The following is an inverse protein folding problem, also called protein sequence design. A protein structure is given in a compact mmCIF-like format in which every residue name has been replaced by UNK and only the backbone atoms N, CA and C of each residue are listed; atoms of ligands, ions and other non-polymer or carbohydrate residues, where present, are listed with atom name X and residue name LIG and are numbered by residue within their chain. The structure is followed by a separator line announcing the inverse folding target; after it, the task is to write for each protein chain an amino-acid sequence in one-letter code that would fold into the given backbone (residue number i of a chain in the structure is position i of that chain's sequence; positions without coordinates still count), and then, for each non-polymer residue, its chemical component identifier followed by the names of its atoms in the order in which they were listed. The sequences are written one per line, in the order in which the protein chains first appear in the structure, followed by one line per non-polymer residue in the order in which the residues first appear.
data_IF_686722854144
#
_entry.id   IF_686722854144
#
_cell.length_a   1.000
_cell.length_b   1.000
_cell.length_c   1.000
_cell.angle_alpha   90.00
_cell.angle_beta   90.00
_cell.angle_gamma   90.00
#
_symmetry.space_group_name_H-M   'P 1'
#
loop_
_entity.id
_entity.type
_entity.pdbx_description
1 polymer ?
#
# COMPACT_ATOMS: atom_id res chain seq x y z
N UNK A 1 0.61 3.92 3.37
CA UNK A 1 1.76 3.36 3.30
C UNK A 1 1.61 2.69 4.46
N UNK A 2 1.81 3.29 5.87
CA UNK A 2 1.69 1.86 7.04
C UNK A 2 0.69 1.15 6.97
N UNK A 3 -0.28 1.29 7.09
CA UNK A 3 -1.54 0.06 6.60
C UNK A 3 -1.11 -0.73 5.49
N UNK A 4 -0.51 -0.35 4.44
CA UNK A 4 -0.60 -1.16 3.39
C UNK A 4 0.87 -2.21 4.12
N UNK A 5 1.73 -1.86 4.44
CA UNK A 5 2.76 -2.36 5.27
C UNK A 5 2.60 -3.91 6.62
N UNK A 6 1.80 -2.95 7.13
CA UNK A 6 0.86 -4.04 8.41
C UNK A 6 -0.17 -5.09 7.65
N UNK A 7 -0.77 -4.46 6.82
CA UNK A 7 -1.81 -5.73 5.91
C UNK A 7 -0.66 -6.63 5.61
N UNK A 8 0.14 -6.09 4.87
CA UNK A 8 1.08 -7.11 3.86
C UNK A 8 1.82 -8.08 4.52
N UNK A 9 2.41 -7.38 6.12
CA UNK A 9 3.02 -8.43 7.02
C UNK A 9 2.61 -9.47 7.57
N UNK A 10 0.97 -9.04 8.09
CA UNK A 10 0.27 -10.03 9.02
C UNK A 10 -0.20 -10.99 7.83
N UNK A 11 -0.58 -10.38 6.09
CA UNK A 11 -0.67 -11.52 5.41
C UNK A 11 0.52 -12.54 5.32
N UNK A 12 1.58 -12.17 5.02
CA UNK A 12 2.59 -12.81 4.86
C UNK A 12 3.38 -13.79 5.84
N UNK A 13 2.87 -13.49 7.28
CA UNK A 13 3.00 -14.38 8.50
C UNK A 13 2.08 -15.30 8.40
N UNK A 14 0.62 -15.23 7.95
CA UNK A 14 0.00 -16.17 7.90
C UNK A 14 -0.23 -16.85 6.97
N UNK A 15 0.53 -16.69 5.01
CA UNK A 15 0.45 -17.24 4.06
C UNK A 15 2.06 -18.48 4.94
N UNK A 16 2.91 -18.41 5.86
CA UNK A 16 3.68 -19.00 6.45
C UNK A 16 3.68 -20.06 7.35
N UNK A 17 1.94 -19.84 7.66
CA UNK A 17 1.47 -20.91 8.50
C UNK A 17 1.58 -22.21 7.95
N UNK A 18 1.49 -23.49 8.66
CA UNK A 18 1.09 -24.34 8.14
C UNK A 18 -0.47 -24.66 6.69
N UNK A 19 0.15 -24.32 5.59
CA UNK A 19 -0.96 -24.28 4.98
C UNK A 19 -0.55 -25.08 3.67
N UNK A 20 -1.48 -26.18 2.82
CA UNK A 20 -1.50 -26.65 1.54
C UNK A 20 -0.40 -25.86 0.89
N UNK A 21 0.43 -26.50 -0.17
CA UNK A 21 1.04 -25.71 -0.75
C UNK A 21 0.24 -25.10 -2.23
N UNK A 22 -0.59 -25.82 -2.43
CA UNK A 22 -1.31 -25.12 -3.64
C UNK A 22 -2.31 -24.06 -2.92
N UNK A 23 -2.42 -23.84 -2.07
CA UNK A 23 -3.60 -23.13 -1.61
C UNK A 23 -2.90 -21.79 -1.16
N UNK A 24 -1.58 -22.22 -0.60
CA UNK A 24 -0.55 -20.73 -0.50
C UNK A 24 0.30 -20.30 -1.89
N UNK A 25 0.07 -20.75 -2.95
CA UNK A 25 -0.06 -20.03 -4.45
C UNK A 25 -1.17 -19.17 -4.94
N UNK A 26 -2.03 -20.16 -4.65
CA UNK A 26 -3.74 -19.63 -4.87
C UNK A 26 -3.48 -18.37 -4.41
N UNK A 27 -3.17 -17.79 -3.17
CA UNK A 27 -3.24 -16.59 -2.51
C UNK A 27 -2.03 -15.91 -2.68
N UNK A 28 -1.41 -16.34 -3.04
CA UNK A 28 0.23 -15.19 -3.20
C UNK A 28 -0.44 -15.20 -4.91
N UNK A 29 -0.73 -15.87 -5.64
CA UNK A 29 -0.87 -15.20 -7.04
C UNK A 29 -2.26 -14.19 -6.80
N UNK A 30 -3.83 -14.62 -5.95
CA UNK A 30 -4.54 -14.02 -6.64
C UNK A 30 -4.21 -12.76 -5.49
N UNK A 31 -3.40 -12.65 -4.62
CA UNK A 31 -2.89 -11.34 -3.71
C UNK A 31 -2.14 -10.64 -4.59
N UNK A 32 -1.62 -10.98 -5.54
CA UNK A 32 -0.41 -10.32 -6.48
C UNK A 32 -1.34 -9.78 -7.87
N UNK A 33 -2.09 -10.22 -8.12
CA UNK A 33 -3.04 -10.03 -9.35
C UNK A 33 -3.57 -8.49 -9.34
N UNK A 34 -3.59 -8.10 -8.71
CA UNK A 34 -3.96 -6.33 -8.44
C UNK A 34 -3.07 -5.37 -9.05
N UNK A 35 -1.96 -5.61 -8.40
CA UNK A 35 0.02 -5.28 -9.24
C UNK A 35 -0.21 -5.31 -10.43
N UNK A 36 -0.38 -6.11 -10.89
CA UNK A 36 -0.06 -6.23 -12.52
C UNK A 36 -0.83 -5.46 -13.06
N UNK A 37 -1.87 -5.12 -12.77
CA UNK A 37 -3.04 -4.73 -13.38
C UNK A 37 -2.41 -2.83 -13.09
N UNK A 38 -2.92 -2.26 -14.50
CA UNK A 38 -2.98 -0.89 -14.49
C UNK A 38 -4.27 0.24 -13.57
N UNK A 39 -3.43 1.01 -12.91
CA UNK A 39 -4.19 1.30 -11.72
C UNK A 39 -5.15 2.47 -12.63
N UNK A 40 -4.99 3.26 -13.54
CA UNK A 40 -6.06 3.85 -14.14
C UNK A 40 -7.35 2.75 -14.39
N UNK A 41 -7.35 1.77 -15.25
CA UNK A 41 -8.36 0.80 -15.49
C UNK A 41 -8.87 0.25 -13.71
N UNK A 42 -8.11 -0.08 -12.83
CA UNK A 42 -8.79 -0.28 -11.92
C UNK A 42 -9.56 0.80 -11.04
N UNK A 43 -9.16 2.13 -11.64
CA UNK A 43 -9.70 2.94 -10.51
C UNK A 43 -11.37 3.50 -11.40
N UNK A 44 -11.01 2.87 -12.91
CA UNK A 44 -12.06 3.03 -13.73
C UNK A 44 -13.33 2.34 -13.00
N UNK A 45 -12.98 1.06 -12.72
CA UNK A 45 -13.98 -0.05 -12.71
C UNK A 45 -14.68 -0.09 -10.71
N UNK A 46 -13.65 0.68 -10.40
CA UNK A 46 -13.75 0.62 -8.68
C UNK A 46 -14.69 1.95 -8.53
N UNK A 47 -14.62 2.91 -9.35
CA UNK A 47 -15.61 4.23 -9.53
C UNK A 47 -17.19 3.97 -9.85
N UNK A 48 -17.06 2.73 -10.37
CA UNK A 48 -18.25 2.29 -10.72
C UNK A 48 -19.03 1.19 -9.17
N UNK A 49 -18.29 0.69 -8.95
CA UNK A 49 -18.72 -0.53 -7.67
C UNK A 49 -18.76 0.31 -6.41
N UNK A 50 -17.99 1.73 -5.97
CA UNK A 50 -18.13 2.59 -5.17
C UNK A 50 -19.36 3.67 -5.85
N UNK A 51 -19.64 3.72 -6.71
CA UNK A 51 -20.91 4.76 -7.48
C UNK A 51 -22.09 4.39 -6.47
N UNK A 52 -22.45 6.29 -5.75
CA UNK A 52 -23.26 5.79 -4.68
C UNK A 52 -24.82 5.27 -4.86
N UNK A 53 -25.24 5.47 -6.08
CA UNK A 53 -26.72 4.97 -6.81
C UNK A 53 -26.55 3.32 -7.26
N UNK A 54 -25.71 3.03 -8.25
CA UNK A 54 -25.72 1.82 -9.30
C UNK A 54 -24.35 1.21 -8.54
N UNK A 55 -23.96 1.36 -7.61
CA UNK A 55 -22.72 0.87 -7.13
C UNK A 55 -22.77 -0.39 -6.44
N UNK A 56 -22.56 -1.86 -6.57
CA UNK A 56 -22.64 -2.64 -6.24
C UNK A 56 -22.36 -2.94 -4.72
N UNK A 57 -21.76 -1.97 -4.31
CA UNK A 57 -20.93 -2.18 -3.05
C UNK A 57 -22.26 -1.57 -1.84
N UNK A 58 -22.79 -0.72 -2.40
CA UNK A 58 -23.98 -0.03 -1.80
C UNK A 58 -25.46 -0.85 -2.17
N UNK A 59 -25.93 -1.47 -3.14
CA UNK A 59 -26.53 -2.85 -3.36
C UNK A 59 -26.31 -3.98 -2.38
N UNK A 60 -25.52 -4.44 -1.81
CA UNK A 60 -25.49 -5.40 -1.17
C UNK A 60 -25.43 -4.87 0.58
N UNK A 61 -24.79 -3.65 0.89
CA UNK A 61 -25.31 -3.06 1.77
C UNK A 61 -26.75 -2.70 2.59
N UNK A 62 -27.38 -2.33 1.23
CA UNK A 62 -28.89 -2.09 1.15
C UNK A 62 -29.54 -3.49 1.90
N UNK A 63 -28.97 -4.98 0.85
CA UNK A 63 -29.42 -5.63 1.69
C UNK A 63 -30.16 -5.92 3.00
N UNK A 64 -28.51 -5.47 3.80
CA UNK A 64 -28.29 -5.72 5.47
C UNK A 64 -28.88 -4.55 6.04
N UNK A 65 -29.47 -3.50 5.16
CA UNK A 65 -30.26 -2.30 6.07
C UNK A 65 -29.11 -1.65 6.24
N UNK A 66 -28.30 -1.03 5.42
CA UNK A 66 -27.12 0.17 5.44
C UNK A 66 -27.86 1.02 4.21
N UNK A 67 -27.72 2.51 5.17
CA UNK A 67 -28.22 3.21 4.54
C UNK A 67 -27.01 3.16 3.37
N UNK A 68 -27.41 4.01 2.12
CA UNK A 68 -26.32 3.96 0.48
C UNK A 68 -25.21 5.29 1.09
N UNK A 69 -24.22 4.51 1.25
CA UNK A 69 -22.51 5.55 1.57
C UNK A 69 -22.02 6.27 0.42
N UNK A 70 -21.98 7.22 0.76
CA UNK A 70 -21.61 8.05 -0.42
C UNK A 70 -19.97 8.38 -0.51
N UNK A 71 -19.17 6.82 -1.05
CA UNK A 71 -17.89 6.29 -0.93
C UNK A 71 -17.04 7.59 -2.29
N UNK A 72 -17.60 8.74 -3.18
CA UNK A 72 -17.34 8.87 -3.74
C UNK A 72 -17.41 10.22 -3.71
N UNK A 73 -18.26 10.85 -3.09
CA UNK A 73 -18.78 12.58 -2.90
C UNK A 73 -18.86 12.86 -1.31
N UNK A 74 -18.38 11.97 -0.23
CA UNK A 74 -18.49 12.71 0.35
C UNK A 74 -16.88 13.01 1.02
N UNK A 75 -16.31 14.26 1.41
CA UNK A 75 -15.20 14.74 1.85
C UNK A 75 -14.16 13.47 3.11
N UNK A 76 -15.41 12.88 3.75
CA UNK A 76 -14.61 11.53 4.64
C UNK A 76 -14.45 10.37 3.74
N UNK A 77 -15.66 9.71 3.65
CA UNK A 77 -15.48 8.76 2.48
C UNK A 77 -14.56 8.92 1.20
N UNK A 78 -14.88 9.74 0.73
CA UNK A 78 -13.97 9.91 -0.69
C UNK A 78 -11.96 9.86 -0.42
N UNK A 79 -11.82 10.61 0.74
CA UNK A 79 -10.38 9.96 1.32
C UNK A 79 -10.17 8.32 1.47
N UNK A 80 -10.86 7.99 2.50
CA UNK A 80 -10.92 6.62 3.12
C UNK A 80 -11.00 5.31 2.01
N UNK A 81 -11.75 6.06 0.89
CA UNK A 81 -11.91 5.39 -0.96
C UNK A 81 -10.87 4.83 -1.27
N UNK A 82 -10.34 6.34 -1.62
CA UNK A 82 -8.63 6.34 -2.28
C UNK A 82 -7.64 5.69 -1.40
N UNK A 83 -7.82 5.85 -0.07
CA UNK A 83 -6.78 5.14 0.90
C UNK A 83 -6.86 3.49 0.72
N UNK A 84 -8.40 3.20 0.81
CA UNK A 84 -8.69 1.44 0.66
C UNK A 84 -8.14 0.74 -1.06
N UNK A 85 -8.38 1.64 -1.80
CA UNK A 85 -8.13 1.42 -3.42
C UNK A 85 -6.60 0.94 -3.16
N UNK A 86 -6.16 2.01 -2.87
CA UNK A 86 -4.31 2.49 -3.44
C UNK A 86 -3.67 1.42 -2.17
N UNK A 87 -4.56 0.87 -0.80
CA UNK A 87 -3.89 -0.52 -0.18
C UNK A 87 -3.97 -1.53 -0.59
N UNK A 88 -5.06 -2.11 -1.32
CA UNK A 88 -5.96 -2.80 -1.95
C UNK A 88 -4.66 -3.20 -2.99
N UNK A 89 -4.48 -2.37 -3.76
CA UNK A 89 -3.93 -2.68 -5.07
C UNK A 89 -2.31 -2.68 -4.88
N UNK A 90 -2.09 -2.21 -3.97
CA UNK A 90 -0.30 -1.92 -3.39
C UNK A 90 0.24 -2.87 -2.32
N UNK A 91 -0.38 -3.74 -1.78
CA UNK A 91 -0.29 -4.41 -0.53
C UNK A 91 0.19 -6.59 -1.15
N UNK A 92 -0.31 -6.25 -2.46
CA UNK A 92 0.01 -8.00 -2.80
C UNK A 92 1.87 -7.62 -3.40
N UNK A 93 2.10 -6.70 -3.65
CA UNK A 93 3.71 -6.19 -3.68
C UNK A 93 4.63 -6.63 -2.73
N UNK A 94 4.40 -5.68 -1.44
CA UNK A 94 5.01 -5.98 -0.47
C UNK A 94 4.50 -7.41 0.40
N UNK A 95 3.77 -7.67 0.16
CA UNK A 95 3.43 -9.42 0.69
C UNK A 95 4.44 -10.20 -0.18
N UNK A 96 4.73 -10.10 -1.60
CA UNK A 96 5.54 -11.33 -2.18
C UNK A 96 7.01 -10.67 -1.39
N UNK A 97 7.38 -9.25 -0.89
CA UNK A 97 8.59 -8.82 -0.84
C UNK A 97 8.71 -9.58 0.68
N UNK A 98 7.84 -9.47 1.01
CA UNK A 98 7.67 -10.22 2.94
C UNK A 98 8.04 -11.57 2.70
N UNK A 99 7.34 -12.61 1.92
CA UNK A 99 7.45 -13.99 1.93
C UNK A 99 8.92 -14.10 1.85
N UNK A 100 9.23 -13.53 0.57
CA UNK A 100 10.85 -13.57 0.24
C UNK A 100 11.66 -13.47 0.92
N UNK A 101 11.43 -12.14 2.28
CA UNK A 101 13.24 -11.97 3.28
C UNK A 101 12.46 -12.86 4.29
N UNK A 102 10.98 -13.41 4.50
CA UNK A 102 11.06 -14.51 5.53
C UNK A 102 11.40 -16.08 5.19
N UNK A 103 11.20 -16.02 3.81
CA UNK A 103 12.19 -17.38 3.16
C UNK A 103 13.92 -17.39 3.00
N UNK A 104 14.38 -16.07 2.93
CA UNK A 104 15.75 -16.18 3.17
C UNK A 104 16.37 -16.44 4.88
N UNK A 105 16.03 -16.72 5.73
CA UNK A 105 15.36 -16.52 7.54
C UNK A 105 16.30 -17.95 7.65
N UNK A 106 17.57 -18.30 7.80
CA UNK A 106 18.23 -19.42 7.87
C UNK A 106 17.09 -20.22 9.30
N UNK A 107 16.60 -21.38 8.59
CA UNK A 107 15.76 -22.41 9.93
C UNK A 107 16.42 -22.61 10.73
N UNK A 108 17.81 -22.93 11.22
CA UNK A 108 18.43 -23.18 12.37
C UNK A 108 18.17 -21.80 13.37
N UNK A 109 17.39 -20.49 13.22
CA UNK A 109 17.41 -19.18 13.93
C UNK A 109 15.98 -20.29 14.88
N UNK A 110 14.90 -20.56 14.16
CA UNK A 110 13.74 -20.93 14.48
C UNK A 110 13.49 -22.17 14.76
N UNK A 111 14.57 -23.35 14.49
CA UNK A 111 14.70 -24.48 15.13
C UNK A 111 15.59 -25.00 16.98
N UNK A 112 16.31 -23.45 16.98
CA UNK A 112 16.98 -22.70 18.32
C UNK A 112 16.25 -23.03 18.95
N UNK A 113 15.24 -21.78 18.28
CA UNK A 113 14.26 -21.39 19.67
C UNK A 113 12.87 -22.45 20.02
N UNK A 114 12.93 -23.06 19.14
CA UNK A 114 11.86 -24.17 19.23
C UNK A 114 12.02 -25.27 20.65
N UNK A 115 13.57 -25.67 20.38
CA UNK A 115 14.25 -26.07 21.82
C UNK A 115 14.58 -25.59 22.81
N UNK A 116 14.49 -24.28 23.04
CA UNK A 116 14.35 -23.15 24.07
C UNK A 116 12.89 -22.47 24.36
N UNK A 117 11.70 -23.35 24.10
CA UNK A 117 10.14 -23.57 24.33
C UNK A 117 9.63 -22.02 23.66
N UNK A 118 10.34 -21.38 22.63
CA UNK A 118 9.95 -20.00 22.39
C UNK A 118 8.63 -20.36 21.54
N UNK A 119 7.46 -19.79 21.50
CA UNK A 119 6.32 -19.77 20.87
C UNK A 119 6.04 -18.87 19.96
N UNK A 120 5.15 -19.58 18.54
CA UNK A 120 4.76 -18.44 17.59
C UNK A 120 5.11 -17.00 17.60
N UNK A 121 4.41 -16.69 18.59
CA UNK A 121 4.24 -14.82 18.71
C UNK A 121 6.38 -14.54 19.23
N UNK A 122 6.80 -14.99 20.19
CA UNK A 122 8.31 -14.37 20.30
C UNK A 122 8.76 -15.07 19.43
N UNK A 123 8.80 -16.33 17.89
CA UNK A 123 9.23 -16.24 17.17
C UNK A 123 9.95 -14.96 16.30
N UNK A 124 8.28 -15.09 16.05
CA UNK A 124 8.33 -13.54 15.30
C UNK A 124 8.80 -12.18 15.61
N UNK A 125 8.59 -11.68 17.18
CA UNK A 125 9.12 -10.62 17.52
C UNK A 125 10.66 -10.53 17.97
N UNK A 126 11.00 -11.85 17.74
CA UNK A 126 12.52 -12.03 18.10
C UNK A 126 13.80 -12.23 17.16
N UNK A 127 12.91 -12.88 16.35
CA UNK A 127 13.81 -13.67 15.06
C UNK A 127 13.33 -13.07 13.65
N UNK A 128 12.00 -13.18 13.41
CA UNK A 128 11.64 -13.15 11.90
C UNK A 128 11.21 -11.37 11.55
N UNK A 129 11.09 -10.89 12.89
CA UNK A 129 11.39 -9.64 12.38
C UNK A 129 12.58 -8.80 11.82
N UNK A 130 13.43 -8.94 13.54
CA UNK A 130 14.50 -8.32 13.38
C UNK A 130 15.59 -8.88 11.46
N UNK A 131 15.36 -9.93 11.58
CA UNK A 131 15.93 -10.58 10.25
C UNK A 131 15.50 -10.07 9.04
N UNK A 132 14.23 -9.75 8.97
CA UNK A 132 13.57 -9.19 7.87
C UNK A 132 13.16 -7.37 7.85
N UNK A 133 14.30 -6.90 8.58
CA UNK A 133 14.22 -5.57 8.49
C UNK A 133 14.72 -5.30 7.75
N UNK A 134 15.65 -5.34 7.11
CA UNK A 134 16.09 -4.78 5.78
C UNK A 134 14.86 -4.87 4.48
N UNK A 135 13.97 -5.73 4.60
CA UNK A 135 13.26 -5.82 3.17
C UNK A 135 11.94 -4.90 4.34
N UNK A 136 11.35 -4.65 5.09
CA UNK A 136 10.87 -4.13 5.71
C UNK A 136 10.96 -2.75 5.50
N UNK A 137 12.08 -2.12 5.89
CA UNK A 137 12.83 -0.61 5.27
C UNK A 137 12.86 -0.55 4.22
N UNK A 138 13.27 -1.22 2.92
CA UNK A 138 13.39 -1.20 0.98
C UNK A 138 11.36 -1.19 1.24
N UNK A 139 10.78 -1.84 2.11
CA UNK A 139 9.01 -1.67 1.29
C UNK A 139 8.60 -0.11 1.68
N UNK A 140 9.16 0.33 3.13
CA UNK A 140 8.81 1.85 4.22
C UNK A 140 9.51 2.85 3.16
N UNK A 141 10.76 2.39 2.19
CA UNK A 141 11.57 3.65 1.28
C UNK A 141 10.29 3.87 0.33
N UNK A 142 9.99 2.53 -0.61
CA UNK A 142 9.14 2.55 -1.73
C UNK A 142 7.72 3.25 -1.47
N UNK A 143 7.09 2.95 -0.32
CA UNK A 143 6.10 3.47 0.28
C UNK A 143 5.86 4.68 0.73
N UNK A 144 6.94 5.15 1.25
CA UNK A 144 6.94 7.00 1.36
C UNK A 144 6.77 7.55 -0.55
N UNK A 145 7.60 7.29 -1.07
CA UNK A 145 7.96 7.77 -2.35
C UNK A 145 6.74 7.31 -3.21
N UNK A 146 6.37 6.29 -3.60
CA UNK A 146 4.88 6.17 -4.14
C UNK A 146 3.54 7.05 -3.41
N UNK A 147 3.70 7.11 -1.88
CA UNK A 147 2.78 8.03 -1.80
C UNK A 147 2.77 9.59 -1.53
N UNK A 148 3.65 9.80 -1.75
CA UNK A 148 3.57 11.15 -2.23
C UNK A 148 3.47 11.13 -4.08
N UNK A 149 3.59 10.36 -4.46
CA UNK A 149 3.42 10.12 -6.14
C UNK A 149 1.49 9.88 -6.41
N UNK A 150 0.81 9.45 -5.79
CA UNK A 150 -0.45 9.54 -5.91
C UNK A 150 -1.48 10.20 -6.80
N UNK A 151 -1.67 9.83 -7.94
CA UNK A 151 -2.62 10.40 -8.89
C UNK A 151 -3.51 9.72 -9.30
N UNK A 152 -3.62 8.47 -10.37
CA UNK A 152 -4.37 7.93 -10.97
C UNK A 152 -5.74 7.82 -10.01
N UNK A 153 -6.07 7.02 -8.93
CA UNK A 153 -6.81 6.96 -7.95
C UNK A 153 -7.64 8.32 -7.60
N UNK A 154 -7.00 9.38 -7.28
CA UNK A 154 -7.48 10.28 -6.71
C UNK A 154 -7.56 11.11 -8.27
N UNK A 155 -6.95 11.66 -9.41
CA UNK A 155 -7.67 11.83 -10.46
C UNK A 155 -9.49 11.34 -10.99
N UNK A 156 -8.76 9.94 -11.54
CA UNK A 156 -9.95 9.00 -12.31
C UNK A 156 -11.71 9.04 -10.90
N UNK A 157 -11.17 8.51 -9.98
CA UNK A 157 -12.13 8.29 -8.81
C UNK A 157 -12.84 9.49 -8.61
N UNK A 158 -12.32 10.63 -7.96
CA UNK A 158 -12.99 11.41 -7.26
C UNK A 158 -12.64 13.29 -7.98
N UNK A 159 -11.26 13.13 -8.88
CA UNK A 159 -10.97 14.54 -9.84
C UNK A 159 -10.83 15.62 -8.56
N UNK A 160 -10.14 14.97 -7.30
CA UNK A 160 -9.85 15.64 -6.69
C UNK A 160 -10.41 16.04 -5.66
N UNK A 161 -11.98 16.21 -5.56
CA UNK A 161 -12.96 16.16 -4.87
C UNK A 161 -13.40 15.72 -3.30
N UNK A 162 -14.74 15.32 -2.47
CA UNK A 162 -15.07 16.86 -3.15
C UNK A 162 -14.24 17.90 -2.07
N UNK A 163 -14.83 19.38 -2.31
CA UNK A 163 -13.70 20.33 -1.99
C UNK A 163 -11.83 19.81 -1.75
N UNK A 164 -11.64 19.64 -2.19
CA UNK A 164 -10.56 19.17 -2.70
C UNK A 164 -9.57 18.40 -1.68
N UNK A 165 -10.45 17.54 -1.17
CA UNK A 165 -10.70 16.13 0.05
C UNK A 165 -9.10 15.41 -0.19
N UNK A 166 -9.60 15.12 -1.77
CA UNK A 166 -8.34 14.21 -2.37
C UNK A 166 -7.97 15.11 -2.79
N UNK A 167 -7.39 15.75 -3.76
CA UNK A 167 -5.98 16.66 -3.98
C UNK A 167 -5.13 16.68 -3.84
N UNK A 168 -4.29 15.33 -4.74
CA UNK A 168 -2.81 15.50 -4.68
C UNK A 168 -1.65 16.62 -5.18
N UNK A 169 -0.76 16.66 -4.67
CA UNK A 169 0.34 17.22 -5.15
C UNK A 169 0.89 17.47 -6.90
N UNK A 170 0.58 15.90 -7.27
CA UNK A 170 1.18 15.09 -8.54
C UNK A 170 -0.19 15.94 -9.24
N UNK A 171 -1.53 15.47 -8.58
CA UNK A 171 -2.75 16.44 -9.59
C UNK A 171 -2.60 18.15 -9.68
N UNK A 172 -1.86 18.58 -8.62
CA UNK A 172 -2.09 20.24 -9.11
C UNK A 172 -0.79 20.11 -9.88
N UNK A 173 0.84 19.59 -9.95
CA UNK A 173 1.74 19.80 -10.98
C UNK A 173 1.01 19.12 -12.56
N UNK A 174 -0.21 18.19 -12.88
CA UNK A 174 -0.42 18.12 -14.20
C UNK A 174 -1.84 19.34 -13.94
N UNK A 175 -2.50 19.63 -13.60
CA UNK A 175 -3.39 20.60 -13.69
C UNK A 175 -2.82 22.09 -14.17
N UNK A 176 -1.81 22.54 -13.49
CA UNK A 176 -0.41 23.48 -14.04
C UNK A 176 -0.32 23.62 -15.30
N UNK A 177 0.26 22.24 -15.42
CA UNK A 177 1.33 22.26 -16.49
C UNK A 177 0.58 21.91 -17.60
N UNK A 178 -0.19 21.13 -17.97
CA UNK A 178 -0.93 20.75 -18.87
C UNK A 178 -2.18 20.88 -18.80
N UNK A 179 -2.96 21.44 -17.84
CA UNK A 179 -4.66 21.86 -17.73
C UNK A 179 -4.32 23.48 -18.32
N UNK A 180 -3.48 24.07 -17.59
CA UNK A 180 -3.08 25.29 -17.77
C UNK A 180 -2.20 26.19 -18.43
N UNK A 181 -1.31 24.77 -19.41
CA UNK A 181 -0.16 24.87 -20.04
C UNK A 181 0.94 26.01 -19.41
N UNK A 182 1.34 26.07 -17.95
CA UNK A 182 2.00 26.81 -17.37
C UNK A 182 3.09 25.40 -16.79
N UNK A 183 3.98 25.00 -18.19
CA UNK A 183 4.58 23.99 -18.08
C UNK A 183 5.96 24.58 -16.98
N UNK A 184 6.52 25.83 -16.98
CA UNK A 184 7.41 26.24 -16.42
C UNK A 184 7.25 26.51 -14.48
N UNK A 185 5.80 26.17 -14.21
CA UNK A 185 5.22 26.85 -13.20
C UNK A 185 5.38 25.17 -12.61
N UNK A 186 4.80 24.19 -13.37
CA UNK A 186 4.29 22.55 -13.28
C UNK A 186 5.77 22.17 -12.94
N UNK A 187 7.04 22.34 -13.52
CA UNK A 187 7.94 22.00 -13.56
C UNK A 187 8.45 22.61 -12.20
N UNK A 188 8.75 23.34 -11.78
CA UNK A 188 9.17 24.07 -10.63
C UNK A 188 8.53 23.02 -9.22
N UNK A 189 6.78 23.13 -9.23
CA UNK A 189 6.09 22.34 -8.33
C UNK A 189 7.19 20.79 -8.38
N UNK A 190 7.20 20.45 -9.21
CA UNK A 190 8.01 18.65 -9.79
C UNK A 190 9.35 19.12 -8.89
N UNK A 191 10.15 19.58 -9.70
CA UNK A 191 11.38 20.12 -8.62
C UNK A 191 10.84 19.94 -7.09
N UNK A 192 10.51 20.82 -6.90
CA UNK A 192 10.42 20.92 -5.52
C UNK A 192 9.45 19.79 -4.81
N UNK A 193 8.65 19.06 -5.27
CA UNK A 193 8.09 17.69 -4.56
C UNK A 193 9.55 16.51 -4.65
N UNK A 194 10.35 16.55 -5.76
CA UNK A 194 11.53 15.77 -5.64
C UNK A 194 12.59 16.09 -5.18
N UNK A 195 12.88 17.05 -4.29
CA UNK A 195 13.63 17.91 -3.50
C UNK A 195 13.00 17.29 -2.28
N UNK A 196 12.02 17.08 -1.69
CA UNK A 196 11.04 16.88 -0.52
C UNK A 196 11.00 15.08 -0.49
N UNK A 197 10.83 14.27 -1.42
CA UNK A 197 10.80 13.01 -1.69
C UNK A 197 12.44 12.58 -1.60
N UNK A 198 13.46 13.52 -2.29
CA UNK A 198 14.74 13.32 -1.75
C UNK A 198 14.99 13.15 -0.33
N UNK A 199 15.12 14.24 -0.06
CA UNK A 199 15.17 14.67 1.58
C UNK A 199 14.46 13.39 2.58
N UNK A 200 13.51 13.22 2.48
CA UNK A 200 12.89 12.43 2.99
C UNK A 200 13.30 11.02 3.04
N UNK A 201 14.01 10.49 1.78
CA UNK A 201 15.07 9.57 1.58
C UNK A 201 16.17 9.54 2.15
N UNK A 202 16.65 10.30 2.15
CA UNK A 202 18.04 10.38 2.78
C UNK A 202 17.91 10.10 4.16
N UNK A 203 16.72 11.13 5.12
CA UNK A 203 16.95 11.02 6.44
C UNK A 203 16.37 9.45 6.96
N UNK A 204 15.68 9.02 6.14
CA UNK A 204 15.08 6.86 6.22
C UNK A 204 16.40 6.21 6.13
N UNK A 205 17.56 6.77 5.48
CA UNK A 205 18.13 5.71 4.80
C UNK A 205 19.35 6.29 6.12
N UNK A 206 19.88 7.57 6.87
CA UNK A 206 20.49 7.70 7.61
C UNK A 206 20.00 7.29 9.23
N UNK A 207 18.51 7.06 9.44
CA UNK A 207 17.97 6.61 10.41
C UNK A 207 17.53 5.02 10.21
N UNK A 208 17.50 4.10 9.02
CA UNK A 208 16.97 3.32 8.71
C UNK A 208 18.26 2.22 8.76
N UNK A 209 20.16 2.66 8.77
CA UNK A 209 21.39 1.84 9.19
C UNK A 209 21.36 1.71 10.81
N UNK A 210 20.50 2.45 11.58
CA UNK A 210 20.89 2.08 12.73
C UNK A 210 19.69 0.98 13.37
N UNK A 211 18.55 0.87 12.59
CA UNK A 211 17.18 -0.25 12.64
C UNK A 211 17.92 -1.52 11.92
N UNK A 212 18.38 -1.73 10.48
CA UNK A 212 18.61 -2.78 9.96
C UNK A 212 20.01 -3.53 10.50
N UNK A 213 19.37 -4.71 10.70
CA UNK A 213 20.45 -5.76 11.04
C UNK A 213 21.05 -6.17 9.48
N UNK A 214 22.13 -5.84 9.18
CA UNK A 214 22.98 -6.88 8.12
C UNK A 214 23.73 -7.86 8.96
N UNK A 215 23.35 -9.12 8.35
CA UNK A 215 23.87 -10.36 8.79
C UNK A 215 25.29 -10.37 7.57
#
# INVERSE_FOLDING_TARGET
MILTVVVSLGLAVALQTRMPTPLRYFFRTSYFLPVVTSMASIAIILSFLFHKELGIINYYLGLIGIEKIPWLTSTRWALFTIVLTTVWKTFGFDLILFVAGMNNVPRQFYEVAEIDGANAWHRFWSITLPLISPTIFFALVIGIISSFQVFDQAYIMTRGGPGDATRTIVMTIYDDAFGSLRLGYGSAMALVLFGVIMLLTIIQFKWGQRMVHYQ
#
